data_IF_691645974743
#
_entry.id   IF_691645974743
#
_cell.length_a   1.000
_cell.length_b   1.000
_cell.length_c   1.000
_cell.angle_alpha   90.00
_cell.angle_beta   90.00
_cell.angle_gamma   90.00
#
_symmetry.space_group_name_H-M   'P 1'
#
loop_
_entity.id
_entity.type
_entity.pdbx_description
1 polymer ?
#
# COMPACT_ATOMS: atom_id res chain seq x y z
N UNK A 1 -4.27 11.54 -45.02
CA UNK A 1 -4.29 12.26 -44.02
C UNK A 1 -5.10 11.23 -42.95
N UNK A 2 -3.34 11.23 -42.25
CA UNK A 2 -3.49 9.72 -41.22
C UNK A 2 -3.23 10.65 -40.33
N UNK A 3 -4.31 11.08 -39.15
CA UNK A 3 -4.26 12.34 -37.66
C UNK A 3 -2.97 11.06 -36.75
N UNK A 4 -2.88 13.31 -36.77
CA UNK A 4 -2.01 13.16 -35.78
C UNK A 4 -1.89 13.17 -34.37
N UNK A 5 -3.01 12.08 -34.18
CA UNK A 5 -3.51 12.02 -33.05
C UNK A 5 -2.79 11.59 -31.68
N UNK A 6 -2.17 10.90 -31.81
CA UNK A 6 -0.97 10.42 -30.70
C UNK A 6 -0.37 10.78 -29.89
N UNK A 7 0.59 12.20 -30.06
CA UNK A 7 1.35 12.44 -29.75
C UNK A 7 0.52 13.43 -28.73
N UNK A 8 0.33 14.01 -29.11
CA UNK A 8 -0.74 15.19 -28.03
C UNK A 8 -1.41 14.18 -26.25
N UNK A 9 -1.60 12.98 -26.54
CA UNK A 9 -2.24 12.26 -25.36
C UNK A 9 -1.14 12.08 -24.41
N UNK A 10 0.01 11.14 -25.30
CA UNK A 10 1.59 11.25 -24.71
C UNK A 10 1.94 12.69 -23.40
N UNK A 11 1.50 13.37 -23.85
CA UNK A 11 2.75 15.10 -23.35
C UNK A 11 1.46 14.98 -22.19
N UNK A 12 0.21 15.10 -22.20
CA UNK A 12 -1.24 15.25 -21.14
C UNK A 12 -1.00 14.54 -19.87
N UNK A 13 -0.25 12.88 -20.29
CA UNK A 13 -0.26 12.17 -19.12
C UNK A 13 0.73 12.63 -18.36
N UNK A 14 2.18 13.17 -19.14
CA UNK A 14 3.26 13.62 -18.61
C UNK A 14 3.42 14.32 -17.56
N UNK A 15 2.37 15.48 -17.96
CA UNK A 15 1.85 16.71 -17.44
C UNK A 15 1.58 16.08 -16.02
N UNK A 16 0.74 15.04 -15.66
CA UNK A 16 0.04 14.85 -14.41
C UNK A 16 0.99 15.06 -13.16
N UNK A 17 0.67 15.27 -11.82
CA UNK A 17 1.77 15.19 -10.52
C UNK A 17 1.48 13.77 -10.57
N UNK A 18 2.88 13.51 -10.06
CA UNK A 18 2.87 11.99 -9.48
C UNK A 18 1.89 11.37 -8.60
N UNK A 19 1.64 10.17 -8.45
CA UNK A 19 2.14 9.13 -8.87
C UNK A 19 1.10 9.18 -10.54
N UNK A 20 0.61 9.88 -11.05
CA UNK A 20 -0.84 9.77 -11.86
C UNK A 20 0.13 10.07 -13.60
N UNK A 21 1.73 10.51 -13.35
CA UNK A 21 2.48 10.43 -14.74
C UNK A 21 3.36 9.71 -15.25
N UNK A 22 2.98 7.93 -14.10
CA UNK A 22 3.72 6.77 -14.30
C UNK A 22 2.70 6.05 -15.08
N UNK A 23 3.52 4.81 -15.80
CA UNK A 23 2.67 3.72 -16.48
C UNK A 23 2.13 2.78 -15.21
N UNK A 24 0.77 3.07 -15.40
CA UNK A 24 -0.43 2.27 -14.74
C UNK A 24 -0.75 1.03 -15.15
N UNK A 25 -0.87 0.56 -16.46
CA UNK A 25 -1.19 -0.21 -17.21
C UNK A 25 -1.29 -1.65 -16.21
N UNK A 26 0.47 -1.66 -15.60
CA UNK A 26 0.78 -2.91 -14.87
C UNK A 26 -0.56 -3.15 -13.89
N UNK A 27 -1.20 -2.06 -13.04
CA UNK A 27 -1.77 -1.53 -11.67
C UNK A 27 -3.13 -1.81 -12.32
N UNK A 28 -3.85 -0.74 -13.18
CA UNK A 28 -4.83 -0.72 -13.63
C UNK A 28 -5.63 -1.57 -14.75
N UNK A 29 -5.76 -3.03 -14.14
CA UNK A 29 -5.63 -4.05 -15.24
C UNK A 29 -7.43 -4.69 -15.47
N UNK A 30 -8.57 -4.35 -14.67
CA UNK A 30 -9.84 -4.58 -14.79
C UNK A 30 -10.37 -3.60 -15.85
N UNK A 31 -9.53 -2.63 -16.76
CA UNK A 31 -10.17 -1.94 -17.96
C UNK A 31 -11.07 -2.51 -18.80
N UNK A 32 -12.46 -2.34 -19.34
CA UNK A 32 -13.01 -2.73 -20.35
C UNK A 32 -12.76 -2.66 -21.98
N UNK A 33 -11.41 -3.16 -21.97
CA UNK A 33 -10.83 -3.31 -23.40
C UNK A 33 -10.36 -4.86 -23.27
N UNK A 34 -10.58 -5.51 -24.99
CA UNK A 34 -10.57 -6.45 -25.31
C UNK A 34 -8.95 -7.02 -25.67
N UNK A 35 -8.15 -5.97 -26.00
CA UNK A 35 -6.64 -6.03 -26.86
C UNK A 35 -5.79 -4.87 -25.13
N UNK A 36 -4.65 -5.88 -24.84
CA UNK A 36 -4.08 -5.54 -24.12
C UNK A 36 -3.15 -3.74 -24.42
N UNK A 37 -2.99 -3.86 -26.09
CA UNK A 37 -2.91 -2.22 -26.41
C UNK A 37 -3.87 -0.87 -25.89
N UNK A 38 -4.62 -1.86 -26.29
CA UNK A 38 -6.33 -0.70 -26.18
C UNK A 38 -6.16 -0.56 -24.05
N UNK A 39 -6.26 -1.39 -23.13
CA UNK A 39 -5.90 -1.07 -21.93
C UNK A 39 -4.94 -0.44 -21.58
N UNK A 40 -3.69 -1.01 -22.14
CA UNK A 40 -2.55 0.16 -21.88
C UNK A 40 -3.00 1.34 -22.30
N UNK A 41 -3.48 1.90 -23.32
CA UNK A 41 -3.75 3.43 -23.57
C UNK A 41 -4.75 4.08 -22.42
N UNK A 42 -5.37 3.16 -22.23
CA UNK A 42 -6.57 3.64 -21.22
C UNK A 42 -6.53 3.70 -19.29
N UNK A 43 -5.29 2.42 -19.81
CA UNK A 43 -5.05 3.09 -18.12
C UNK A 43 -4.25 4.38 -17.82
N UNK A 44 -3.53 4.75 -18.87
CA UNK A 44 -3.07 5.92 -18.96
C UNK A 44 -3.67 6.98 -19.52
N UNK A 45 -4.87 7.01 -19.60
CA UNK A 45 -5.46 8.29 -20.08
C UNK A 45 -6.02 9.00 -19.13
N UNK A 46 -5.90 10.51 -19.46
CA UNK A 46 -5.78 11.76 -18.27
C UNK A 46 -7.12 11.32 -17.48
N UNK A 47 -8.70 10.96 -17.98
CA UNK A 47 -9.50 11.12 -17.39
C UNK A 47 -9.88 9.68 -16.74
N UNK A 48 -8.91 8.79 -17.06
CA UNK A 48 -8.72 7.60 -16.09
C UNK A 48 -8.81 7.75 -14.23
N UNK A 49 -7.15 8.32 -14.95
CA UNK A 49 -6.58 9.83 -13.56
C UNK A 49 -7.18 10.42 -12.72
N UNK A 50 -8.51 11.20 -13.39
CA UNK A 50 -9.61 12.12 -13.09
C UNK A 50 -10.51 11.56 -12.24
N UNK A 51 -10.81 9.92 -12.40
CA UNK A 51 -11.59 9.10 -11.69
C UNK A 51 -10.70 8.58 -10.60
N UNK A 52 -9.49 8.32 -10.84
CA UNK A 52 -8.87 7.67 -9.50
C UNK A 52 -8.37 8.60 -8.90
N UNK A 53 -7.67 10.00 -8.73
CA UNK A 53 -7.56 11.07 -7.83
C UNK A 53 -9.11 11.64 -7.43
N UNK A 54 -10.14 11.82 -8.16
CA UNK A 54 -11.45 12.20 -7.39
C UNK A 54 -12.07 11.03 -6.29
N UNK A 55 -11.64 9.83 -6.67
CA UNK A 55 -11.95 8.63 -5.45
C UNK A 55 -10.94 8.86 -4.45
N UNK A 56 -9.57 8.74 -4.69
CA UNK A 56 -8.70 8.92 -3.45
C UNK A 56 -9.20 10.09 -2.69
N UNK A 57 -9.69 11.83 -3.26
CA UNK A 57 -9.79 12.59 -2.36
C UNK A 57 -11.07 12.44 -1.45
N UNK A 58 -11.99 11.51 -2.08
CA UNK A 58 -13.38 11.17 -1.55
C UNK A 58 -13.25 10.14 -0.42
N UNK A 59 -11.97 9.56 -0.32
CA UNK A 59 -11.28 8.16 0.52
C UNK A 59 -10.96 8.93 1.70
N UNK A 60 -9.95 10.13 1.59
CA UNK A 60 -9.93 10.97 2.22
C UNK A 60 -10.57 11.52 3.11
N UNK A 61 -11.46 11.95 2.61
CA UNK A 61 -12.36 12.98 3.25
C UNK A 61 -13.13 12.16 4.35
N UNK A 62 -13.65 11.07 3.99
CA UNK A 62 -14.68 9.68 4.44
C UNK A 62 -13.52 8.98 5.39
N UNK A 63 -12.54 8.73 5.26
CA UNK A 63 -11.31 7.77 6.36
C UNK A 63 -10.12 8.85 6.48
N UNK A 64 -10.40 9.15 7.57
CA UNK A 64 -9.26 10.06 8.45
C UNK A 64 -9.80 10.23 10.08
N UNK A 65 -8.25 11.35 10.38
CA UNK A 65 -8.46 11.55 11.18
C UNK A 65 -9.90 12.76 11.14
N UNK A 66 -9.02 13.67 10.42
CA UNK A 66 -10.23 14.84 9.89
C UNK A 66 -11.44 14.42 8.80
N UNK A 67 -11.92 13.17 8.87
CA UNK A 67 -13.10 12.85 8.18
C UNK A 67 -14.29 13.99 8.42
N UNK A 68 -14.47 14.46 6.96
CA UNK A 68 -16.17 15.16 7.22
C UNK A 68 -17.01 14.30 7.75
N UNK A 69 -17.80 14.08 8.87
CA UNK A 69 -19.05 13.64 9.13
C UNK A 69 -20.30 14.57 9.14
N UNK A 70 -21.14 14.37 8.25
CA UNK A 70 -22.68 14.68 8.56
C UNK A 70 -23.16 14.29 9.61
N UNK A 71 -23.90 15.48 10.34
CA UNK A 71 -24.66 14.32 11.22
C UNK A 71 -25.99 14.28 10.24
N UNK A 72 -26.35 12.84 11.29
CA UNK A 72 -27.74 12.22 10.62
C UNK A 72 -29.33 13.34 11.54
N UNK A 73 -28.80 13.71 12.79
CA UNK A 73 -29.80 14.85 13.43
C UNK A 73 -28.88 15.80 13.72
N UNK A 74 -28.59 17.37 13.31
CA UNK A 74 -28.55 17.79 14.00
C UNK A 74 -28.07 18.30 15.68
N UNK A 75 -29.11 17.74 16.28
CA UNK A 75 -29.43 17.70 17.85
C UNK A 75 -28.47 16.53 18.46
N UNK A 76 -27.74 15.55 17.76
CA UNK A 76 -27.54 14.03 18.40
C UNK A 76 -26.00 14.31 17.43
N UNK A 77 -24.50 14.79 18.23
CA UNK A 77 -23.33 14.55 17.85
C UNK A 77 -23.03 13.12 17.19
N UNK A 78 -23.88 12.73 17.95
CA UNK A 78 -22.92 10.68 17.50
C UNK A 78 -24.35 10.05 16.97
N UNK A 79 -25.14 11.02 15.75
CA UNK A 79 -26.33 10.46 15.10
C UNK A 79 -25.07 11.25 13.91
N UNK A 80 -24.20 10.32 13.05
CA UNK A 80 -23.12 10.36 11.86
C UNK A 80 -23.59 9.43 11.22
N UNK A 81 -23.77 10.01 9.45
CA UNK A 81 -24.04 8.88 8.79
C UNK A 81 -22.28 8.01 8.44
N UNK A 82 -22.40 6.70 8.27
CA UNK A 82 -21.97 5.81 8.42
C UNK A 82 -21.81 4.39 7.33
N UNK A 83 -22.01 5.41 5.90
CA UNK A 83 -21.81 4.54 4.82
C UNK A 83 -20.47 3.80 4.37
N UNK A 84 -20.14 2.56 4.76
CA UNK A 84 -18.95 1.91 4.52
C UNK A 84 -19.15 1.82 2.94
N UNK A 85 -17.98 2.56 2.40
CA UNK A 85 -17.65 2.40 0.56
C UNK A 85 -18.94 3.30 -0.16
N UNK A 86 -19.80 3.61 0.77
CA UNK A 86 -21.15 4.11 -0.73
C UNK A 86 -20.73 5.43 -1.19
N UNK A 87 -19.67 6.51 -0.22
CA UNK A 87 -19.57 7.21 -0.67
C UNK A 87 -18.31 7.49 -1.81
N UNK A 88 -18.00 6.08 -2.69
CA UNK A 88 -17.03 5.63 -3.82
C UNK A 88 -18.03 5.21 -5.00
N UNK A 89 -19.22 5.24 -4.83
CA UNK A 89 -20.49 4.64 -5.78
C UNK A 89 -19.87 5.64 -7.35
N UNK A 90 -20.30 5.04 -8.31
CA UNK A 90 -19.68 5.42 -9.47
C UNK A 90 -20.27 7.22 -9.68
N UNK A 91 -21.89 7.48 -9.06
CA UNK A 91 -22.52 8.99 -9.09
C UNK A 91 -21.41 10.44 -8.26
N UNK A 92 -21.14 9.58 -6.79
CA UNK A 92 -19.81 10.18 -5.99
C UNK A 92 -18.56 10.70 -6.70
N UNK A 93 -18.33 9.65 -7.17
CA UNK A 93 -16.63 9.76 -7.94
C UNK A 93 -16.79 10.80 -8.99
N UNK A 94 -17.92 10.61 -10.00
CA UNK A 94 -18.11 11.57 -11.17
C UNK A 94 -18.55 12.77 -10.76
N UNK A 95 -19.23 13.14 -9.40
CA UNK A 95 -19.25 13.97 -9.32
C UNK A 95 -18.16 15.13 -8.55
N UNK A 96 -17.31 14.26 -7.73
CA UNK A 96 -15.36 14.37 -7.38
C UNK A 96 -15.19 15.18 -8.06
N UNK A 97 -14.97 14.80 -9.85
CA UNK A 97 -14.27 15.01 -10.85
C UNK A 97 -14.29 16.78 -11.00
N UNK A 98 -15.47 17.10 -10.91
CA UNK A 98 -15.92 18.69 -10.61
C UNK A 98 -14.58 19.43 -9.99
N UNK A 99 -14.23 18.41 -8.86
CA UNK A 99 -13.42 19.59 -7.90
C UNK A 99 -11.60 18.79 -8.21
N UNK A 100 -11.43 18.05 -9.20
CA UNK A 100 -10.44 17.92 -9.51
C UNK A 100 -9.04 19.04 -9.69
N UNK A 101 -8.15 18.83 -9.03
CA UNK A 101 -7.39 19.78 -9.04
C UNK A 101 -6.86 19.90 -10.57
N UNK A 102 -6.22 21.28 -11.05
CA UNK A 102 -5.24 21.44 -12.14
C UNK A 102 -3.62 20.33 -11.82
N UNK A 103 -3.60 19.81 -13.17
CA UNK A 103 -4.30 19.80 -14.66
C UNK A 103 -5.26 18.49 -15.09
N UNK A 104 -5.47 17.70 -13.53
CA UNK A 104 -6.63 16.38 -14.10
C UNK A 104 -8.24 16.84 -14.80
N UNK A 105 -8.57 16.46 -15.48
CA UNK A 105 -10.16 16.48 -16.50
C UNK A 105 -10.72 17.32 -14.96
N UNK A 106 -11.80 18.21 -15.10
CA UNK A 106 -12.87 18.42 -14.15
C UNK A 106 -13.76 18.12 -15.01
N UNK A 107 -14.24 17.27 -15.92
CA UNK A 107 -15.48 16.69 -16.59
C UNK A 107 -15.11 15.19 -16.91
N UNK A 108 -16.70 14.72 -16.12
CA UNK A 108 -16.46 13.09 -16.22
C UNK A 108 -18.15 12.71 -16.17
N UNK A 109 -18.47 11.65 -16.75
CA UNK A 109 -20.21 11.08 -16.48
C UNK A 109 -19.56 9.60 -15.80
N UNK A 110 -21.30 8.94 -15.63
CA UNK A 110 -21.60 7.78 -15.41
C UNK A 110 -21.10 7.45 -16.34
N UNK A 111 -21.18 7.41 -17.63
CA UNK A 111 -21.45 6.81 -19.00
C UNK A 111 -19.82 6.22 -19.26
N UNK A 112 -19.17 7.33 -19.39
CA UNK A 112 -17.86 7.33 -19.48
C UNK A 112 -16.71 6.70 -18.47
N UNK A 113 -17.30 6.67 -17.19
CA UNK A 113 -16.94 5.89 -16.22
C UNK A 113 -17.15 4.18 -16.32
N UNK A 114 -18.26 3.95 -16.80
CA UNK A 114 -18.69 2.27 -17.40
C UNK A 114 -18.06 2.09 -18.84
N UNK A 115 -17.79 3.21 -19.67
CA UNK A 115 -17.00 2.63 -20.58
C UNK A 115 -15.88 2.22 -20.44
N UNK A 116 -14.90 2.55 -18.73
CA UNK A 116 -13.85 2.20 -18.55
C UNK A 116 -14.03 0.99 -17.85
N UNK A 117 -15.08 0.83 -16.62
CA UNK A 117 -14.99 -0.38 -16.08
C UNK A 117 -16.12 -0.58 -16.02
N UNK A 118 -16.62 -1.78 -16.32
CA UNK A 118 -17.67 -2.59 -16.58
C UNK A 118 -18.55 -2.54 -15.30
N UNK A 119 -17.78 -2.47 -14.08
CA UNK A 119 -18.81 -2.91 -12.97
C UNK A 119 -18.01 -1.74 -11.85
N UNK A 120 -18.81 -2.02 -10.77
CA UNK A 120 -17.91 -0.40 -9.71
C UNK A 120 -17.27 -1.56 -9.04
N UNK A 121 -16.90 -3.11 -8.80
CA UNK A 121 -16.41 -4.22 -8.53
C UNK A 121 -15.09 -3.56 -9.06
N UNK A 122 -14.70 -3.92 -10.60
CA UNK A 122 -14.09 -3.73 -11.16
C UNK A 122 -13.04 -2.43 -10.86
N UNK A 123 -13.88 -1.04 -10.76
CA UNK A 123 -13.05 -0.15 -10.39
C UNK A 123 -13.13 0.02 -8.88
N UNK A 124 -13.52 -0.36 -8.34
CA UNK A 124 -12.87 -0.46 -6.79
C UNK A 124 -11.96 -1.31 -6.57
N UNK A 125 -11.44 -3.09 -7.21
CA UNK A 125 -10.35 -3.76 -7.38
C UNK A 125 -8.88 -2.70 -8.21
N UNK A 126 -8.96 -1.88 -9.13
CA UNK A 126 -8.12 -1.57 -10.01
C UNK A 126 -7.63 -0.13 -8.93
N UNK A 127 -8.54 0.18 -8.24
CA UNK A 127 -8.89 1.63 -7.35
C UNK A 127 -7.62 1.17 -6.08
N UNK A 128 -8.14 0.16 -5.53
CA UNK A 128 -6.79 -0.95 -4.45
C UNK A 128 -5.91 -0.87 -4.82
N UNK A 129 -5.64 -1.70 -5.74
CA UNK A 129 -4.35 -2.30 -6.87
C UNK A 129 -3.37 -0.73 -6.91
N UNK A 130 -4.14 0.82 -6.98
CA UNK A 130 -3.48 1.66 -7.71
C UNK A 130 -2.77 1.91 -6.04
N UNK A 131 -3.80 2.03 -5.13
CA UNK A 131 -3.43 2.79 -3.46
C UNK A 131 -2.36 1.72 -2.91
N UNK A 132 -2.44 0.58 -3.51
CA UNK A 132 -1.25 -0.45 -3.13
C UNK A 132 0.01 -0.59 -3.89
N UNK A 133 0.16 0.10 -4.79
CA UNK A 133 1.21 -0.70 -5.82
C UNK A 133 2.21 0.68 -4.70
N UNK A 134 3.72 0.05 -5.08
CA UNK A 134 4.53 0.97 -4.62
C UNK A 134 5.25 2.19 -5.34
N UNK A 135 4.60 2.60 -6.41
CA UNK A 135 4.91 3.69 -6.92
C UNK A 135 3.69 4.94 -6.45
N UNK A 136 2.93 4.71 -6.26
CA UNK A 136 1.73 5.15 -5.45
C UNK A 136 2.66 6.11 -4.62
N UNK A 137 3.21 5.94 -3.55
CA UNK A 137 4.04 6.66 -2.83
C UNK A 137 5.01 7.83 -2.97
N UNK A 138 5.17 9.14 -3.14
CA UNK A 138 5.55 10.25 -3.28
C UNK A 138 7.14 9.72 -3.82
N UNK A 139 7.48 10.82 -4.36
CA UNK A 139 9.32 10.40 -4.76
C UNK A 139 10.14 10.71 -3.88
N UNK A 140 9.81 11.51 -3.25
CA UNK A 140 10.45 11.45 -1.64
C UNK A 140 10.68 10.26 -0.38
N UNK A 141 9.19 9.65 -0.19
CA UNK A 141 9.62 8.23 0.02
C UNK A 141 10.09 7.49 -0.40
N UNK A 142 9.78 7.15 -1.78
CA UNK A 142 10.43 5.71 -2.54
C UNK A 142 12.56 6.27 -2.33
N UNK A 143 12.64 7.50 -2.25
CA UNK A 143 14.28 7.94 -1.90
C UNK A 143 14.75 7.91 -0.18
N UNK A 144 13.87 8.06 0.66
CA UNK A 144 14.09 7.67 1.80
C UNK A 144 14.36 6.14 2.28
N UNK A 145 13.19 5.56 1.77
CA UNK A 145 13.02 4.50 1.61
C UNK A 145 14.32 3.82 0.94
N UNK A 146 14.85 3.76 0.40
CA UNK A 146 15.93 2.92 -0.78
C UNK A 146 17.35 3.46 0.35
N UNK A 147 17.60 4.99 0.60
CA UNK A 147 18.48 5.41 1.66
C UNK A 147 18.58 4.28 3.16
N UNK A 148 17.17 4.13 3.65
CA UNK A 148 16.94 3.29 5.05
C UNK A 148 17.24 2.14 4.59
N UNK A 149 17.37 1.24 3.22
CA UNK A 149 17.62 -0.04 2.73
C UNK A 149 19.24 -0.14 2.47
N UNK A 150 20.07 1.27 1.85
CA UNK A 150 21.21 1.10 2.06
C UNK A 150 21.91 1.18 3.53
N UNK A 151 21.01 1.67 4.48
CA UNK A 151 21.60 1.79 5.87
C UNK A 151 21.57 0.40 6.53
N UNK A 152 20.40 -0.46 6.33
CA UNK A 152 20.33 -2.04 6.28
C UNK A 152 21.35 -2.77 5.75
N UNK A 153 22.01 -2.59 4.58
CA UNK A 153 23.05 -3.07 3.92
C UNK A 153 24.49 -3.29 4.39
N UNK A 154 24.85 -1.82 4.25
CA UNK A 154 26.19 -1.17 4.57
C UNK A 154 26.06 -0.10 5.87
N UNK A 155 25.26 0.30 6.77
CA UNK A 155 25.48 0.91 7.49
C UNK A 155 26.09 0.44 8.46
N UNK A 156 26.96 0.89 9.43
CA UNK A 156 27.46 0.54 10.91
C UNK A 156 27.17 0.50 11.47
N UNK A 157 25.43 0.63 12.00
CA UNK A 157 24.52 0.39 13.15
C UNK A 157 23.47 -0.23 12.26
N UNK A 158 23.21 -1.33 12.52
CA UNK A 158 22.17 -2.27 11.72
C UNK A 158 20.93 -2.21 12.83
N UNK A 159 20.74 -2.15 13.86
CA UNK A 159 20.02 -2.16 14.75
C UNK A 159 19.14 -0.62 14.89
N UNK A 160 19.91 0.39 14.88
CA UNK A 160 19.61 1.55 14.42
C UNK A 160 18.57 2.00 13.22
N UNK A 161 19.61 1.08 11.95
CA UNK A 161 18.78 0.98 10.48
C UNK A 161 17.65 0.69 10.83
N UNK A 162 16.90 -0.15 11.37
CA UNK A 162 15.82 -1.24 11.05
C UNK A 162 14.90 -0.49 12.01
N UNK A 163 15.42 0.23 13.08
CA UNK A 163 14.16 0.90 13.80
C UNK A 163 14.04 2.22 12.73
N UNK A 164 14.81 2.98 12.34
CA UNK A 164 14.61 4.05 11.53
C UNK A 164 13.82 3.63 10.28
N UNK A 165 13.91 2.85 9.42
CA UNK A 165 13.31 2.24 8.36
C UNK A 165 11.68 1.91 9.18
N UNK A 166 11.36 0.75 10.02
CA UNK A 166 10.14 0.85 10.48
C UNK A 166 9.67 1.58 10.99
N UNK A 167 10.27 2.71 11.29
CA UNK A 167 9.51 4.24 11.47
C UNK A 167 8.89 5.39 10.84
N UNK A 168 10.24 5.01 9.40
CA UNK A 168 9.43 5.45 8.25
C UNK A 168 8.32 4.98 7.93
N UNK A 169 8.39 3.58 7.78
CA UNK A 169 7.06 2.58 7.22
C UNK A 169 6.00 3.15 8.17
N UNK A 170 5.53 2.84 9.69
CA UNK A 170 4.54 3.14 10.52
C UNK A 170 4.30 4.22 10.40
N UNK A 171 4.67 5.46 9.90
CA UNK A 171 4.41 6.83 10.38
C UNK A 171 3.85 6.78 8.82
N UNK A 172 3.80 6.67 7.77
CA UNK A 172 3.46 6.72 6.70
C UNK A 172 2.10 5.76 6.32
N UNK A 173 1.86 4.46 6.56
CA UNK A 173 1.06 3.51 7.27
C UNK A 173 -0.03 4.37 7.57
N UNK A 174 0.63 5.01 8.98
CA UNK A 174 -0.65 5.36 9.53
C UNK A 174 -1.37 6.85 9.26
N UNK A 175 -0.70 7.50 8.45
CA UNK A 175 -1.18 9.13 7.66
C UNK A 175 -1.81 8.26 6.49
N UNK A 176 -1.31 7.59 5.86
CA UNK A 176 -1.86 7.56 4.13
C UNK A 176 -3.76 7.16 4.09
N UNK A 177 -4.01 8.11 3.39
CA UNK A 177 -5.55 7.81 3.04
C UNK A 177 -5.82 6.33 2.60
N UNK A 178 -4.77 6.00 1.75
CA UNK A 178 -4.56 4.77 0.75
C UNK A 178 -4.91 3.71 1.64
N UNK A 179 -4.15 3.61 2.80
CA UNK A 179 -4.24 2.09 3.85
C UNK A 179 -5.26 2.40 4.55
N UNK A 180 -6.09 3.39 5.21
CA UNK A 180 -7.42 3.04 5.62
C UNK A 180 -8.48 2.37 4.38
N UNK A 181 -8.62 3.14 3.46
CA UNK A 181 -8.88 2.57 2.09
C UNK A 181 -9.31 1.30 2.09
N UNK A 182 -7.92 0.70 1.78
CA UNK A 182 -7.35 -0.73 2.04
C UNK A 182 -7.69 -1.66 2.72
N UNK A 183 -7.56 -1.16 4.38
CA UNK A 183 -8.45 -1.98 5.56
C UNK A 183 -9.79 -2.19 5.46
N UNK A 184 -10.62 -0.55 5.46
CA UNK A 184 -11.98 -0.66 5.17
C UNK A 184 -12.39 -1.64 3.56
N UNK A 185 -11.86 -1.77 2.41
CA UNK A 185 -11.91 -2.73 1.57
C UNK A 185 -11.86 -4.40 1.67
N UNK A 186 -10.24 -4.74 2.44
CA UNK A 186 -10.18 -5.84 3.25
C UNK A 186 -11.70 -6.19 3.82
N UNK A 187 -12.17 -6.03 4.62
CA UNK A 187 -13.38 -6.21 6.14
C UNK A 187 -14.46 -5.88 4.81
N UNK A 188 -14.86 -5.49 3.84
CA UNK A 188 -15.94 -5.38 2.83
C UNK A 188 -15.84 -6.44 1.98
N UNK A 189 -14.53 -7.24 1.37
CA UNK A 189 -14.49 -7.75 0.07
C UNK A 189 -15.00 -9.39 0.44
N UNK A 190 -15.52 -8.96 1.44
CA UNK A 190 -16.73 -10.94 1.91
C UNK A 190 -17.75 -11.34 0.54
N UNK A 191 -17.24 -12.37 0.04
CA UNK A 191 -18.28 -12.11 -0.92
C UNK A 191 -18.21 -11.30 -2.14
N UNK A 192 -17.40 -10.38 -2.25
CA UNK A 192 -16.99 -10.13 -3.84
C UNK A 192 -15.44 -10.58 -4.21
N UNK A 193 -15.77 -11.44 -5.33
CA UNK A 193 -14.48 -12.00 -5.33
C UNK A 193 -13.47 -11.22 -6.50
N UNK A 194 -13.97 -10.16 -7.19
CA UNK A 194 -13.05 -9.07 -7.75
C UNK A 194 -12.28 -8.46 -6.93
N UNK A 195 -12.95 -8.19 -5.92
CA UNK A 195 -12.31 -7.18 -5.00
C UNK A 195 -11.07 -7.94 -4.34
N UNK A 196 -11.26 -8.98 -3.75
CA UNK A 196 -10.65 -10.25 -3.23
C UNK A 196 -9.32 -10.60 -3.76
N UNK A 197 -9.29 -10.77 -5.17
CA UNK A 197 -8.64 -11.16 -6.37
C UNK A 197 -7.83 -9.79 -6.22
N UNK A 198 -8.15 -8.68 -6.47
CA UNK A 198 -7.30 -7.37 -6.69
C UNK A 198 -6.52 -7.17 -5.14
N UNK A 199 -7.51 -7.26 -3.71
CA UNK A 199 -6.50 -6.93 -2.95
C UNK A 199 -5.10 -8.18 -2.72
N UNK A 200 -5.67 -9.56 -3.49
CA UNK A 200 -4.15 -10.69 -3.66
C UNK A 200 -3.22 -9.95 -3.97
N UNK A 201 -3.58 -9.92 -5.28
CA UNK A 201 -2.39 -9.07 -6.30
C UNK A 201 -1.84 -7.76 -6.07
N UNK A 202 -2.42 -7.24 -5.36
CA UNK A 202 -2.20 -6.05 -4.65
C UNK A 202 -1.12 -6.05 -3.39
N UNK A 203 -1.23 -7.03 -2.55
CA UNK A 203 -0.40 -7.73 -1.42
C UNK A 203 1.14 -8.21 -2.14
N UNK A 204 0.90 -9.06 -3.41
CA UNK A 204 1.93 -10.09 -4.09
C UNK A 204 2.81 -9.11 -4.73
N UNK A 205 2.31 -7.65 -5.22
CA UNK A 205 2.95 -6.70 -6.02
C UNK A 205 4.05 -6.12 -5.32
N UNK A 206 3.53 -5.92 -3.64
CA UNK A 206 3.59 -4.86 -3.10
C UNK A 206 5.16 -5.54 -1.73
N UNK A 207 4.89 -6.68 -1.64
CA UNK A 207 5.97 -7.63 -0.90
C UNK A 207 7.02 -8.13 -1.83
N UNK A 208 7.16 -8.39 -3.55
CA UNK A 208 8.09 -8.35 -3.77
C UNK A 208 9.07 -7.85 -3.73
N UNK A 209 9.32 -5.95 -4.20
CA UNK A 209 10.30 -5.53 -3.24
C UNK A 209 10.92 -5.89 -2.37
N UNK A 210 9.91 -5.83 -1.42
CA UNK A 210 10.52 -6.27 0.01
C UNK A 210 11.69 -7.13 0.30
N UNK A 211 11.07 -8.38 -0.44
CA UNK A 211 11.66 -9.76 -0.67
C UNK A 211 13.15 -9.47 -1.18
N UNK A 212 13.13 -8.76 -2.06
CA UNK A 212 14.34 -8.64 -2.83
C UNK A 212 15.47 -7.25 -1.82
N UNK A 213 14.94 -6.65 -1.24
CA UNK A 213 15.76 -5.82 0.01
C UNK A 213 15.87 -6.88 1.33
N UNK A 214 15.58 -7.93 1.56
CA UNK A 214 15.28 -8.53 2.66
C UNK A 214 16.94 -9.87 2.22
N UNK A 215 16.60 -10.49 0.87
CA UNK A 215 17.31 -11.36 0.33
C UNK A 215 19.08 -10.65 -0.30
N UNK A 216 18.60 -9.47 -0.17
CA UNK A 216 20.17 -8.52 0.00
C UNK A 216 20.64 -7.84 1.01
N UNK A 217 20.32 -8.02 2.16
CA UNK A 217 20.19 -7.14 3.54
C UNK A 217 21.12 -8.94 3.87
N UNK A 218 20.04 -10.05 3.85
CA UNK A 218 20.70 -11.30 4.18
C UNK A 218 22.24 -11.42 3.75
N UNK A 219 22.85 -11.34 2.69
CA UNK A 219 24.01 -11.63 1.83
C UNK A 219 24.70 -10.70 2.45
N UNK A 220 24.51 -9.05 2.61
CA UNK A 220 25.21 -8.58 3.29
C UNK A 220 25.69 -8.80 4.09
N UNK A 221 24.92 -9.01 5.23
CA UNK A 221 25.50 -9.09 6.76
C UNK A 221 25.66 -10.29 6.86
N UNK A 222 26.06 -11.60 5.86
CA UNK A 222 26.19 -12.85 6.55
C UNK A 222 25.30 -13.58 6.82
N UNK A 223 24.08 -13.31 6.75
CA UNK A 223 23.01 -14.12 7.13
C UNK A 223 22.32 -15.48 6.71
N UNK A 224 21.78 -16.22 6.91
CA UNK A 224 20.83 -17.32 6.18
C UNK A 224 19.73 -17.75 7.21
N UNK A 225 18.58 -18.19 6.34
CA UNK A 225 16.98 -18.49 6.96
C UNK A 225 17.71 -19.59 7.89
N UNK A 226 16.88 -19.59 8.64
CA UNK A 226 16.86 -21.12 9.39
C UNK A 226 16.31 -22.32 8.65
N UNK A 227 16.55 -23.45 8.33
CA UNK A 227 15.96 -24.79 8.03
C UNK A 227 14.30 -24.70 8.17
N UNK A 228 14.27 -24.81 7.05
CA UNK A 228 12.10 -24.72 7.12
C UNK A 228 11.46 -23.26 6.86
N UNK A 229 12.13 -22.26 7.05
CA UNK A 229 11.77 -21.20 6.59
C UNK A 229 12.20 -20.22 5.28
N UNK A 230 11.22 -19.84 4.79
CA UNK A 230 11.66 -19.18 3.52
C UNK A 230 11.25 -17.55 3.90
N UNK A 231 11.76 -16.66 2.22
CA UNK A 231 12.17 -15.56 2.50
C UNK A 231 10.52 -14.56 3.02
N UNK A 232 9.62 -15.75 1.89
CA UNK A 232 8.27 -15.77 2.13
C UNK A 232 7.14 -15.30 3.56
N UNK A 233 7.05 -16.24 4.39
CA UNK A 233 7.76 -16.23 5.49
C UNK A 233 7.54 -15.05 6.41
N UNK A 234 9.04 -14.92 5.91
CA UNK A 234 9.37 -13.87 6.92
C UNK A 234 8.64 -12.50 6.45
N UNK A 235 8.64 -12.18 4.76
CA UNK A 235 8.17 -11.13 4.35
C UNK A 235 6.38 -10.97 5.04
N UNK A 236 5.80 -12.25 4.80
CA UNK A 236 4.61 -12.58 5.75
C UNK A 236 4.21 -12.09 6.81
N UNK A 237 4.90 -12.76 7.47
CA UNK A 237 5.42 -12.28 9.23
C UNK A 237 5.44 -10.92 9.41
N UNK A 238 6.51 -10.20 8.83
CA UNK A 238 6.63 -8.58 8.57
C UNK A 238 5.62 -7.81 8.26
N UNK A 239 4.83 -8.18 7.13
CA UNK A 239 3.43 -7.65 6.77
C UNK A 239 2.15 -7.55 8.02
N UNK A 240 1.96 -8.75 8.46
CA UNK A 240 1.13 -8.99 9.19
C UNK A 240 1.39 -8.33 10.92
N UNK A 241 2.54 -8.20 11.14
CA UNK A 241 3.12 -7.30 12.27
C UNK A 241 2.62 -5.56 11.43
N UNK A 242 3.26 -5.44 10.46
CA UNK A 242 3.39 -3.88 9.95
C UNK A 242 1.25 -3.84 9.91
N UNK A 243 0.73 -4.88 9.47
CA UNK A 243 -0.79 -4.88 9.54
C UNK A 243 -1.78 -4.41 10.92
N UNK A 244 -1.40 -5.45 11.58
CA UNK A 244 -1.67 -5.53 13.15
C UNK A 244 -1.60 -3.85 13.82
N UNK A 245 -0.47 -3.45 14.00
CA UNK A 245 0.20 -2.52 14.40
C UNK A 245 -0.39 -1.41 13.40
N UNK A 246 -0.97 -0.90 12.22
CA UNK A 246 -1.18 0.43 11.74
C UNK A 246 -2.68 0.19 12.17
N UNK A 247 -3.50 -0.70 12.24
CA UNK A 247 -4.86 -1.33 13.01
C UNK A 247 -5.07 -0.56 13.88
N UNK A 248 -3.66 -1.17 15.49
CA UNK A 248 -4.36 -0.89 16.02
C UNK A 248 -3.96 0.86 16.82
N UNK A 249 -2.77 1.57 15.95
CA UNK A 249 -2.68 2.97 15.56
C UNK A 249 -4.14 3.85 15.11
N UNK A 250 -4.53 3.24 14.48
CA UNK A 250 -5.78 4.31 13.54
C UNK A 250 -6.27 3.48 14.83
N UNK A 251 -6.74 2.33 15.40
CA UNK A 251 -8.31 2.08 16.37
C UNK A 251 -7.97 3.37 17.90
N UNK A 252 -6.54 3.45 18.00
CA UNK A 252 -5.82 4.20 19.36
C UNK A 252 -5.10 5.11 19.29
N UNK A 253 -4.72 5.95 19.02
CA UNK A 253 -4.19 7.18 18.37
C UNK A 253 -3.59 7.54 19.57
N UNK A 254 -4.05 7.00 20.98
CA UNK A 254 -3.15 7.45 21.79
C UNK A 254 -2.13 6.73 22.55
N UNK A 255 -2.49 5.55 21.55
CA UNK A 255 -1.06 4.52 22.03
C UNK A 255 0.72 4.92 21.92
N UNK A 256 1.24 4.42 22.91
CA UNK A 256 2.59 4.55 22.53
C UNK A 256 3.66 3.24 21.99
N UNK A 257 3.09 2.64 20.50
CA UNK A 257 3.16 2.11 19.69
C UNK A 257 4.54 2.41 18.72
N UNK A 258 4.26 3.98 18.57
CA UNK A 258 5.23 5.45 18.12
C UNK A 258 5.63 6.34 18.81
N UNK A 259 6.95 5.96 18.77
CA UNK A 259 7.97 6.79 19.53
C UNK A 259 8.19 8.14 18.74
N UNK A 260 7.60 8.62 17.94
CA UNK A 260 7.97 9.92 17.38
C UNK A 260 9.17 10.90 17.89
N UNK A 261 9.76 11.04 19.59
CA UNK A 261 10.78 11.48 19.96
C UNK A 261 11.99 10.97 19.66
N UNK A 262 11.46 9.16 20.16
CA UNK A 262 12.99 8.48 19.62
C UNK A 262 13.54 7.83 18.33
N UNK A 263 11.90 8.11 17.44
CA UNK A 263 11.76 7.78 15.99
C UNK A 263 11.72 6.26 15.87
N UNK A 264 11.18 5.49 17.17
CA UNK A 264 11.10 4.49 17.48
C UNK A 264 9.68 4.02 17.39
N UNK A 265 9.72 2.48 16.90
CA UNK A 265 8.52 1.55 16.92
C UNK A 265 8.45 0.63 17.56
N UNK A 266 6.93 -0.46 17.82
CA UNK A 266 7.33 -1.45 18.18
C UNK A 266 7.10 -2.36 16.75
N UNK A 267 6.98 -1.79 15.93
CA UNK A 267 7.57 -2.39 14.53
C UNK A 267 8.91 -3.01 14.31
N UNK A 268 9.69 -2.01 15.00
CA UNK A 268 11.20 -2.11 15.17
C UNK A 268 11.67 -2.82 15.69
N UNK A 269 11.32 -3.37 16.98
CA UNK A 269 10.98 -4.39 18.35
C UNK A 269 10.87 -5.33 17.27
N UNK A 270 9.75 -5.72 16.68
CA UNK A 270 9.06 -7.06 16.30
C UNK A 270 9.95 -7.19 14.83
N UNK A 271 10.49 -6.32 14.25
CA UNK A 271 11.07 -6.93 13.13
C UNK A 271 12.80 -7.43 13.38
N UNK A 272 13.37 -6.82 14.82
CA UNK A 272 14.80 -7.33 15.11
C UNK A 272 13.88 -8.24 15.71
N UNK A 273 13.07 -8.76 16.51
CA UNK A 273 12.60 -9.99 16.94
C UNK A 273 12.85 -11.08 15.56
N UNK A 274 11.82 -11.06 14.62
CA UNK A 274 11.92 -11.78 13.80
C UNK A 274 12.99 -12.15 13.24
N UNK A 275 14.27 -10.83 12.76
CA UNK A 275 15.55 -11.30 12.15
C UNK A 275 16.48 -12.03 12.94
N UNK A 276 16.38 -11.81 14.51
CA UNK A 276 17.11 -12.92 15.58
C UNK A 276 16.45 -14.20 15.50
N UNK A 277 15.78 -14.44 15.38
CA UNK A 277 14.76 -15.69 15.40
C UNK A 277 14.94 -16.52 14.23
N UNK A 278 14.48 -16.35 13.16
CA UNK A 278 14.74 -16.54 12.03
C UNK A 278 15.74 -16.51 10.83
N UNK A 279 16.96 -15.69 11.19
CA UNK A 279 17.74 -15.85 10.73
C UNK A 279 19.24 -15.98 11.27
N UNK A 280 20.08 -16.67 10.85
CA UNK A 280 21.78 -17.10 11.40
C UNK A 280 22.60 -16.44 10.92
N UNK A 281 23.67 -16.08 11.08
CA UNK A 281 25.01 -16.40 10.63
C UNK A 281 25.43 -17.11 9.96
N UNK A 282 25.76 -17.15 8.89
CA UNK A 282 26.56 -18.50 7.92
C UNK A 282 27.94 -19.04 8.63
N UNK A 283 28.40 -18.02 9.57
CA UNK A 283 29.88 -18.68 10.46
C UNK A 283 29.44 -18.89 11.57
N UNK A 284 28.19 -19.01 12.34
CA UNK A 284 27.55 -19.27 13.28
C UNK A 284 26.39 -20.59 13.20
N UNK A 285 25.99 -20.94 11.99
CA UNK A 285 24.57 -21.13 12.34
C UNK A 285 24.73 -22.87 12.82
N UNK A 286 23.74 -22.95 13.57
CA UNK A 286 23.69 -24.77 14.09
C UNK A 286 23.07 -25.37 13.43
N UNK A 287 22.31 -24.82 12.47
CA UNK A 287 21.30 -25.84 11.51
C UNK A 287 20.27 -26.34 11.74
N UNK A 288 19.87 -26.04 13.00
CA UNK A 288 18.22 -25.88 13.96
C UNK A 288 17.07 -25.16 13.02
N UNK A 289 16.63 -25.98 12.83
CA UNK A 289 14.68 -25.45 12.56
C UNK A 289 14.58 -24.28 13.85
N UNK A 290 13.80 -23.15 13.75
CA UNK A 290 12.82 -22.55 14.80
C UNK A 290 12.78 -23.06 15.72
N UNK A 291 12.08 -24.26 15.83
CA UNK A 291 11.42 -25.23 16.41
C UNK A 291 12.18 -25.62 17.49
N UNK A 292 13.50 -26.39 16.63
CA UNK A 292 14.67 -26.82 17.69
C UNK A 292 15.41 -26.37 18.17
N UNK A 293 15.75 -24.70 17.50
CA UNK A 293 16.51 -23.13 18.59
C UNK A 293 15.38 -22.92 19.98
N UNK A 294 14.00 -23.40 19.87
CA UNK A 294 13.24 -22.87 20.76
C UNK A 294 13.61 -23.83 21.80
N UNK A 295 13.29 -25.34 21.31
CA UNK A 295 13.51 -26.25 22.12
C UNK A 295 14.83 -25.88 22.88
N UNK A 296 15.60 -26.35 22.14
CA UNK A 296 17.04 -25.92 22.99
C UNK A 296 17.53 -25.18 23.68
N UNK A 297 16.72 -23.62 23.68
CA UNK A 297 16.67 -22.83 24.04
C UNK A 297 16.45 -22.74 25.63
N UNK A 298 15.15 -23.23 25.78
CA UNK A 298 13.71 -23.93 27.39
C UNK A 298 14.58 -24.88 27.89
N UNK A 299 15.01 -25.89 26.67
CA UNK A 299 15.65 -27.21 27.70
C UNK A 299 16.65 -27.44 27.59
N UNK A 300 17.52 -26.76 27.55
CA UNK A 300 18.70 -27.15 26.74
C UNK A 300 19.01 -28.14 25.43
N UNK A 301 20.42 -28.15 25.15
CA UNK A 301 20.67 -29.08 24.11
C UNK A 301 21.20 -30.24 24.38
N UNK A 302 19.79 -31.44 23.51
CA UNK A 302 20.44 -32.78 23.83
C UNK A 302 21.64 -33.01 23.12
#
# INVERSE_FOLDING_TARGET
MTSDGGDCQGKIHQDLPFPYNQDMSSVITHLDRRSPSSRHRLANDPVTSAYLVAAIRLASRHLGPDSERTPTDPEDENSITRPLLSFLSQRAVVAEVANNPPPFPKQGTVGAMRDRWKSQSDFLADLIQFVLWHGHHAADYSRKMAAGAEDLFAGPDFVSAVHSLAYLNMRDAINLPGSRLRYAAMITAEGDKVITEGIRGGYATFLEPWKEIYRAMARARGLQLRPGVEIDDFANLLAAIVDGLTLRSIANPSNDLVDHKQKQTLLGVGALALLYSIFERMDEADGMSLEEAVNARIYGAN
#
